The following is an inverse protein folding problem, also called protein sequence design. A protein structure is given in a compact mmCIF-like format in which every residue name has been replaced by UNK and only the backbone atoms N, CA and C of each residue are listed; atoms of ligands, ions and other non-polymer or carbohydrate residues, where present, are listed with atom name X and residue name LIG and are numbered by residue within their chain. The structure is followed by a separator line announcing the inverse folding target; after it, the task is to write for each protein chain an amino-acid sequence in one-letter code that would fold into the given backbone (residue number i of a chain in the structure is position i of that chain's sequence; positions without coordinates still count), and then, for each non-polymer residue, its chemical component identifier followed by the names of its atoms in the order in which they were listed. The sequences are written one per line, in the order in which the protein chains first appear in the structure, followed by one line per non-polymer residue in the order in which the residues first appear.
data_IF_027342007574
#
_entry.id   IF_027342007574
#
_cell.length_a   1.000
_cell.length_b   1.000
_cell.length_c   1.000
_cell.angle_alpha   90.00
_cell.angle_beta   90.00
_cell.angle_gamma   90.00
#
_symmetry.space_group_name_H-M   'P 1'
#
loop_
_entity.id
_entity.type
_entity.pdbx_description
1 polymer ?
#
# COMPACT_ATOMS: atom_id res chain seq x y z
N UNK A 1 -26.07 -14.31 -57.07
CA UNK A 1 -25.55 -12.81 -57.17
C UNK A 1 -26.45 -12.17 -56.30
N UNK A 2 -25.86 -11.91 -54.80
CA UNK A 2 -25.73 -10.49 -54.27
C UNK A 2 -24.18 -10.31 -54.09
N UNK A 3 -23.98 -9.22 -54.40
CA UNK A 3 -22.39 -8.55 -54.28
C UNK A 3 -22.10 -7.67 -52.83
N UNK A 4 -20.84 -7.63 -52.47
CA UNK A 4 -20.20 -7.06 -51.51
C UNK A 4 -20.71 -6.46 -50.25
N UNK A 5 -19.74 -6.53 -49.25
CA UNK A 5 -18.86 -5.39 -49.04
C UNK A 5 -17.52 -5.85 -47.62
N UNK A 6 -16.31 -5.33 -48.51
CA UNK A 6 -15.20 -5.54 -47.88
C UNK A 6 -15.16 -3.98 -46.76
N UNK A 7 -14.94 -4.96 -45.26
CA UNK A 7 -14.59 -3.96 -44.02
C UNK A 7 -13.34 -4.10 -44.12
N UNK A 8 -12.18 -3.71 -44.61
CA UNK A 8 -10.66 -3.65 -44.34
C UNK A 8 -10.78 -2.76 -42.80
N UNK A 9 -10.53 -3.08 -41.96
CA UNK A 9 -10.37 -2.42 -40.17
C UNK A 9 -8.88 -2.43 -40.34
N UNK A 10 -8.69 -0.76 -40.04
CA UNK A 10 -7.66 -0.21 -39.78
C UNK A 10 -7.00 -0.68 -38.28
N UNK A 11 -5.32 -1.02 -38.31
CA UNK A 11 -4.94 -1.70 -36.78
C UNK A 11 -4.83 -0.45 -36.31
N UNK A 12 -5.35 -0.45 -34.69
CA UNK A 12 -5.40 0.63 -33.91
C UNK A 12 -3.96 0.00 -32.70
N UNK A 13 -2.46 0.58 -32.81
CA UNK A 13 -1.70 -0.22 -31.75
C UNK A 13 -2.24 0.13 -30.67
N UNK A 14 -2.63 -0.92 -29.42
CA UNK A 14 -2.54 -0.79 -28.52
C UNK A 14 -1.17 -0.87 -27.48
N UNK A 15 -1.30 1.06 -27.13
CA UNK A 15 -0.11 0.34 -25.91
C UNK A 15 -0.50 0.15 -24.71
N UNK A 16 -0.22 -0.65 -23.92
CA UNK A 16 -0.67 -0.65 -22.41
C UNK A 16 -0.18 0.02 -22.00
N UNK A 17 -0.62 1.17 -21.54
CA UNK A 17 -0.71 1.94 -20.28
C UNK A 17 -1.34 1.22 -19.36
N UNK A 18 -0.07 1.19 -18.14
CA UNK A 18 -0.03 0.24 -16.94
C UNK A 18 -1.33 1.25 -16.02
N UNK A 19 -2.50 1.18 -16.06
CA UNK A 19 -3.35 2.05 -15.12
C UNK A 19 -3.04 1.74 -13.71
N UNK A 20 -2.45 2.91 -13.43
CA UNK A 20 -2.13 2.61 -11.55
C UNK A 20 -3.59 3.31 -11.64
N UNK A 21 -4.39 2.51 -11.08
CA UNK A 21 -5.76 3.39 -10.13
C UNK A 21 -5.02 3.90 -8.81
N UNK A 22 -4.48 5.53 -8.91
CA UNK A 22 -4.61 6.31 -7.68
C UNK A 22 -6.44 6.72 -7.68
N UNK A 23 -6.79 5.65 -6.37
CA UNK A 23 -8.28 6.83 -5.74
C UNK A 23 -8.42 7.53 -5.74
N UNK A 24 -9.21 9.01 -5.98
CA UNK A 24 -9.15 10.05 -6.35
C UNK A 24 -10.79 9.86 -5.83
N UNK A 25 -11.10 9.61 -4.51
CA UNK A 25 -12.64 10.24 -4.12
C UNK A 25 -12.35 10.52 -2.96
N UNK A 26 -12.75 12.26 -2.42
CA UNK A 26 -12.59 12.56 -1.47
C UNK A 26 -11.96 13.00 -0.83
N UNK A 27 -10.51 13.78 -0.58
CA UNK A 27 -9.60 14.15 -0.19
C UNK A 27 -9.98 15.80 0.51
N UNK A 28 -10.83 15.44 1.85
CA UNK A 28 -10.80 16.54 2.64
C UNK A 28 -9.59 17.24 3.33
N UNK A 29 -8.75 17.58 2.50
CA UNK A 29 -8.04 18.45 2.79
C UNK A 29 -6.47 17.88 3.87
N UNK A 30 -5.67 17.76 3.33
CA UNK A 30 -4.42 17.23 4.68
C UNK A 30 -3.36 16.04 4.39
N UNK A 31 -4.05 15.00 3.41
CA UNK A 31 -3.16 14.38 2.57
C UNK A 31 -2.14 14.64 1.57
N UNK A 32 -0.90 15.31 1.83
CA UNK A 32 0.34 15.07 1.03
C UNK A 32 0.33 13.76 1.21
N UNK A 33 0.25 13.19 -0.02
CA UNK A 33 0.38 11.74 -0.60
C UNK A 33 2.00 11.74 -0.47
N UNK A 34 2.85 11.48 0.48
CA UNK A 34 3.83 11.34 0.52
C UNK A 34 4.02 10.31 -0.32
N UNK A 35 5.00 10.30 -1.74
CA UNK A 35 4.84 9.90 -2.71
C UNK A 35 6.56 8.91 -2.25
N UNK A 36 6.83 8.71 -1.35
CA UNK A 36 7.93 7.96 -0.86
C UNK A 36 7.43 6.89 -0.51
N UNK A 37 8.22 5.65 -0.61
CA UNK A 37 8.57 4.43 -0.47
C UNK A 37 8.46 4.20 1.24
N UNK A 38 7.32 3.48 1.89
CA UNK A 38 7.35 3.22 3.32
C UNK A 38 8.64 2.48 3.33
N UNK A 39 9.84 2.72 4.23
CA UNK A 39 10.56 1.84 4.59
C UNK A 39 10.30 0.91 5.34
N UNK A 40 9.31 1.02 6.77
CA UNK A 40 8.93 0.44 7.51
C UNK A 40 8.45 -0.76 7.47
N UNK A 41 7.79 -1.33 6.21
CA UNK A 41 7.15 -2.09 5.89
C UNK A 41 8.26 -3.42 5.78
N UNK A 42 8.20 -4.53 6.25
CA UNK A 42 9.13 -5.63 6.53
C UNK A 42 10.21 -5.64 7.89
N UNK A 43 10.11 -4.32 8.18
CA UNK A 43 11.16 -4.18 9.24
C UNK A 43 11.20 -4.88 10.37
N UNK A 44 11.94 -5.10 11.70
CA UNK A 44 11.30 -5.43 12.72
C UNK A 44 10.77 -4.88 14.45
N UNK A 45 9.98 -5.02 14.75
CA UNK A 45 9.22 -4.27 15.46
C UNK A 45 9.44 -5.42 17.07
N UNK A 46 8.94 -4.50 18.22
CA UNK A 46 9.14 -4.84 19.39
C UNK A 46 7.89 -3.68 20.22
N UNK A 47 7.99 -4.16 21.50
CA UNK A 47 7.17 -3.06 22.34
C UNK A 47 6.83 -3.56 23.44
N UNK A 48 6.43 -2.44 24.40
CA UNK A 48 5.63 -2.81 25.66
C UNK A 48 4.95 -4.06 26.00
N UNK A 49 3.94 -4.23 25.18
CA UNK A 49 3.19 -5.75 25.31
C UNK A 49 2.31 -6.03 24.17
N UNK A 50 1.43 -7.09 23.94
CA UNK A 50 0.94 -7.72 22.97
C UNK A 50 -0.61 -7.78 23.61
N UNK A 51 -1.69 -7.25 22.83
CA UNK A 51 -2.84 -8.22 23.04
C UNK A 51 -2.90 -10.03 22.57
N UNK A 52 -4.02 -10.04 22.82
CA UNK A 52 -3.74 -11.81 22.19
C UNK A 52 -4.23 -11.70 21.19
N UNK A 53 -3.60 -12.36 20.00
CA UNK A 53 -4.43 -12.54 18.75
C UNK A 53 -3.92 -11.50 17.96
N UNK A 54 -2.79 -10.46 18.73
CA UNK A 54 -1.81 -9.79 18.26
C UNK A 54 -0.44 -9.50 17.88
N UNK A 55 0.19 -9.24 17.25
CA UNK A 55 1.58 -9.34 17.00
C UNK A 55 2.18 -7.82 16.75
N UNK A 56 3.59 -7.97 17.37
CA UNK A 56 4.34 -6.15 16.90
C UNK A 56 4.31 -6.26 15.33
N UNK A 57 4.84 -7.42 14.68
CA UNK A 57 5.05 -7.20 13.50
C UNK A 57 3.93 -6.45 12.85
N UNK A 58 2.57 -6.83 13.33
CA UNK A 58 1.16 -6.39 12.52
C UNK A 58 1.29 -4.75 12.01
N UNK A 59 2.04 -4.14 13.10
CA UNK A 59 1.97 -2.86 12.94
C UNK A 59 3.15 -2.38 11.50
N UNK A 60 3.82 -2.96 10.96
CA UNK A 60 4.98 -3.29 9.92
C UNK A 60 4.65 -3.96 8.58
N UNK A 61 3.92 -4.69 8.54
CA UNK A 61 3.60 -5.45 7.68
C UNK A 61 2.96 -5.50 6.38
N UNK A 62 2.24 -4.16 6.31
CA UNK A 62 1.26 -3.56 5.15
C UNK A 62 0.13 -4.02 4.82
N UNK A 63 -0.34 -4.97 5.98
CA UNK A 63 -1.81 -5.52 5.74
C UNK A 63 -2.53 -4.61 6.92
N UNK A 64 -4.09 -3.93 6.20
CA UNK A 64 -4.47 -2.94 6.43
C UNK A 64 -5.50 -3.83 7.82
N UNK A 65 -6.10 -5.01 7.67
CA UNK A 65 -6.63 -5.88 8.11
C UNK A 65 -5.95 -6.80 9.48
N UNK A 66 -4.78 -6.14 9.50
CA UNK A 66 -3.88 -6.66 10.39
C UNK A 66 -3.39 -5.44 11.77
N UNK A 67 -3.07 -5.96 13.04
CA UNK A 67 -2.83 -4.59 13.81
C UNK A 67 -1.89 -4.77 14.63
N UNK A 68 -1.06 -4.28 15.60
CA UNK A 68 -0.49 -4.33 16.87
C UNK A 68 -1.38 -3.67 17.86
N UNK A 69 -2.06 -4.12 19.37
CA UNK A 69 -2.52 -3.73 20.16
C UNK A 69 -1.54 -4.09 21.38
N UNK A 70 -1.64 -2.89 22.57
CA UNK A 70 -1.19 -3.02 23.83
C UNK A 70 -2.32 -3.56 24.86
N UNK A 71 -1.88 -4.82 25.60
CA UNK A 71 -2.65 -5.36 26.47
C UNK A 71 -3.30 -4.58 27.48
N UNK A 72 -3.08 -3.12 27.59
CA UNK A 72 -3.65 -2.30 28.14
C UNK A 72 -3.98 -1.22 27.22
N UNK A 73 -4.36 -0.32 27.92
CA UNK A 73 -5.39 1.18 27.21
C UNK A 73 -4.30 2.34 26.13
N UNK A 74 -2.54 1.91 26.95
CA UNK A 74 -1.51 2.38 26.12
C UNK A 74 -0.86 1.70 26.06
N UNK A 75 0.23 1.65 25.09
CA UNK A 75 1.55 0.88 24.74
C UNK A 75 2.38 1.81 23.86
N UNK A 76 3.19 1.44 23.68
CA UNK A 76 4.77 1.47 22.72
C UNK A 76 4.93 0.66 21.92
N UNK A 77 5.32 0.89 20.57
CA UNK A 77 6.15 0.42 19.89
C UNK A 77 7.48 0.96 19.30
N UNK A 78 7.86 -0.08 18.76
CA UNK A 78 9.31 0.44 18.23
C UNK A 78 9.64 -0.39 16.64
N UNK A 79 9.69 0.50 15.91
CA UNK A 79 10.24 -0.08 14.14
C UNK A 79 11.71 0.25 14.55
N UNK A 80 12.48 -0.92 14.04
CA UNK A 80 14.20 -1.51 13.80
C UNK A 80 14.18 -1.95 12.72
N UNK A 81 14.81 -1.19 11.71
CA UNK A 81 15.54 -1.25 10.95
C UNK A 81 16.69 -2.11 11.10
N UNK A 82 17.44 -3.16 9.82
CA UNK A 82 18.24 -3.97 10.15
C UNK A 82 19.64 -3.31 9.91
N UNK A 83 19.60 -1.95 9.38
CA UNK A 83 20.90 -0.86 9.08
C UNK A 83 20.25 0.30 9.44
N UNK A 84 21.20 1.45 9.80
CA UNK A 84 20.61 2.88 9.44
C UNK A 84 20.16 3.05 8.46
N UNK A 85 19.36 4.02 8.85
CA UNK A 85 18.19 4.67 7.94
C UNK A 85 17.53 5.89 8.01
N UNK A 86 17.75 6.74 6.79
CA UNK A 86 17.17 7.70 6.82
C UNK A 86 16.25 7.99 6.38
N UNK A 87 15.02 8.38 7.17
CA UNK A 87 13.60 8.63 6.90
C UNK A 87 13.34 10.25 6.54
N UNK A 88 12.72 10.80 5.36
CA UNK A 88 12.06 11.98 4.83
C UNK A 88 11.06 12.30 4.84
#
# INVERSE_FOLDING_TARGET
MPTLATATLAAALVVPMTAVSAQADGATGFATQNDGTNLSIGAGADGSSKASGTSYGNAVDGDMGTYWSPSGSTGRISVKWDSDTTVS
#
